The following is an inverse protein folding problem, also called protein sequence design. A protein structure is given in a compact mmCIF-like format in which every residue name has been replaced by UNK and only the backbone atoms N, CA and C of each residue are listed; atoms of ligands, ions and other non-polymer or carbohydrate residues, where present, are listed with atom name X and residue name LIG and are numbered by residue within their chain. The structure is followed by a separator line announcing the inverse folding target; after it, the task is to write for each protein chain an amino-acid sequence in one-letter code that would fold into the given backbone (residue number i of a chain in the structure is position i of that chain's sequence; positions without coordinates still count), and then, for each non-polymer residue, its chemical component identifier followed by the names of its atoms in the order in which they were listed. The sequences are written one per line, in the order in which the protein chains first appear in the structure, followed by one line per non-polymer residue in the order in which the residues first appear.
data_IF_402506780555
#
_entry.id   IF_402506780555
#
_cell.length_a   1.000
_cell.length_b   1.000
_cell.length_c   1.000
_cell.angle_alpha   90.00
_cell.angle_beta   90.00
_cell.angle_gamma   90.00
#
_symmetry.space_group_name_H-M   'P 1'
#
loop_
_entity.id
_entity.type
_entity.pdbx_description
1 polymer ?
#
# COMPACT_ATOMS: atom_id res chain seq x y z
N UNK A 1 6.86 -6.72 -4.94
CA UNK A 1 7.98 -6.32 -5.90
C UNK A 1 9.01 -8.14 -5.92
N UNK A 2 9.29 -8.83 -6.79
CA UNK A 2 10.03 -9.63 -7.43
C UNK A 2 11.14 -9.86 -6.76
N UNK A 3 10.61 -11.46 -6.44
CA UNK A 3 12.07 -12.15 -5.18
C UNK A 3 13.49 -12.18 -5.61
N UNK A 4 13.98 -12.00 -5.35
CA UNK A 4 15.66 -11.73 -5.72
C UNK A 4 15.83 -13.55 -6.19
N UNK A 5 15.46 -14.63 -6.23
CA UNK A 5 15.73 -15.44 -6.24
C UNK A 5 15.05 -16.09 -8.02
N UNK A 6 13.77 -15.20 -8.48
CA UNK A 6 12.73 -14.75 -9.21
C UNK A 6 13.83 -14.08 -10.26
N UNK A 7 14.43 -13.50 -9.81
CA UNK A 7 15.42 -12.14 -10.95
C UNK A 7 16.33 -12.46 -10.76
N UNK A 8 17.10 -13.33 -9.86
CA UNK A 8 18.33 -14.59 -10.66
C UNK A 8 18.44 -15.43 -11.44
N UNK A 9 17.18 -16.47 -11.31
CA UNK A 9 16.49 -17.12 -12.23
C UNK A 9 15.92 -16.49 -13.64
N UNK A 10 15.60 -15.77 -14.05
CA UNK A 10 15.65 -14.68 -14.86
C UNK A 10 16.57 -14.56 -16.05
N UNK A 11 17.57 -14.02 -15.06
CA UNK A 11 19.12 -13.19 -15.59
C UNK A 11 19.80 -14.53 -15.87
N UNK A 12 20.08 -15.82 -15.59
CA UNK A 12 21.21 -16.82 -15.30
C UNK A 12 20.53 -18.09 -15.80
N UNK A 13 19.28 -17.98 -15.80
CA UNK A 13 18.68 -19.80 -16.61
C UNK A 13 17.25 -19.41 -16.49
N UNK A 14 16.83 -18.47 -17.58
CA UNK A 14 15.35 -18.07 -17.92
C UNK A 14 14.28 -19.16 -18.91
N UNK A 15 15.37 -20.18 -19.16
CA UNK A 15 15.07 -21.24 -20.07
C UNK A 15 14.76 -22.65 -19.55
N UNK A 16 13.60 -23.40 -20.09
CA UNK A 16 13.86 -24.63 -19.60
C UNK A 16 15.05 -25.48 -20.35
N UNK A 17 15.64 -25.12 -21.53
CA UNK A 17 16.95 -26.00 -22.06
C UNK A 17 18.10 -25.42 -21.04
N UNK A 18 18.27 -24.44 -20.74
CA UNK A 18 19.17 -23.87 -19.70
C UNK A 18 19.42 -24.83 -18.40
N UNK A 19 17.91 -24.97 -17.70
CA UNK A 19 17.82 -25.14 -16.63
C UNK A 19 17.86 -26.95 -16.46
N UNK A 20 17.62 -27.23 -17.14
CA UNK A 20 17.83 -28.69 -17.47
C UNK A 20 19.09 -29.54 -17.75
N UNK A 21 20.37 -28.60 -17.65
CA UNK A 21 21.68 -28.88 -17.80
C UNK A 21 22.49 -28.77 -16.99
N UNK A 22 21.27 -27.70 -15.83
CA UNK A 22 22.34 -27.46 -14.69
C UNK A 22 21.83 -28.70 -13.49
N UNK A 23 22.63 -28.90 -12.56
CA UNK A 23 22.10 -29.72 -11.48
C UNK A 23 21.27 -29.19 -10.27
N UNK A 24 20.42 -29.42 -9.62
CA UNK A 24 20.07 -29.44 -8.42
C UNK A 24 20.32 -28.66 -7.45
N UNK A 25 21.78 -28.93 -7.51
CA UNK A 25 22.75 -28.84 -6.01
C UNK A 25 23.50 -27.26 -6.76
N UNK A 26 23.89 -26.95 -8.00
CA UNK A 26 24.27 -25.67 -8.45
C UNK A 26 23.32 -24.93 -8.58
N UNK A 27 22.08 -25.36 -8.48
CA UNK A 27 20.90 -23.90 -8.74
C UNK A 27 20.40 -23.82 -7.20
N UNK A 28 20.61 -24.91 -6.30
CA UNK A 28 20.39 -24.47 -4.86
C UNK A 28 21.60 -23.80 -4.24
N UNK A 29 22.66 -23.88 -4.59
CA UNK A 29 23.78 -23.21 -4.12
C UNK A 29 23.78 -21.72 -4.41
N UNK A 30 23.30 -21.51 -5.60
CA UNK A 30 23.19 -19.81 -6.64
C UNK A 30 21.99 -18.91 -6.10
N UNK A 31 20.80 -19.96 -5.61
CA UNK A 31 19.44 -19.24 -5.32
C UNK A 31 19.82 -19.24 -3.91
N UNK A 32 20.44 -19.66 -2.87
CA UNK A 32 21.27 -19.41 -1.70
C UNK A 32 22.11 -18.14 -1.23
N UNK A 33 22.74 -17.88 -2.18
CA UNK A 33 24.15 -17.15 -2.20
C UNK A 33 22.93 -16.07 -2.64
N UNK A 34 22.43 -16.09 -4.18
CA UNK A 34 21.58 -14.39 -4.24
C UNK A 34 20.04 -13.88 -3.08
N UNK A 35 19.99 -15.04 -2.46
CA UNK A 35 18.71 -15.07 -1.69
C UNK A 35 19.08 -14.93 -0.13
N UNK A 36 20.41 -14.63 0.29
CA UNK A 36 20.97 -14.86 1.43
C UNK A 36 20.40 -15.69 2.43
N UNK A 37 20.41 -16.64 2.11
CA UNK A 37 20.08 -18.57 2.77
C UNK A 37 18.26 -18.72 2.56
N UNK A 38 17.67 -17.77 1.82
CA UNK A 38 15.91 -18.19 1.91
C UNK A 38 15.65 -18.89 0.91
N UNK A 39 16.20 -18.86 0.03
CA UNK A 39 15.95 -19.90 -0.84
C UNK A 39 16.61 -21.23 -1.33
N UNK A 40 16.32 -22.21 -1.19
CA UNK A 40 16.92 -23.46 -1.40
C UNK A 40 16.88 -24.75 -2.33
N UNK A 41 16.95 -25.73 -1.54
CA UNK A 41 17.10 -27.49 -2.03
C UNK A 41 15.51 -27.41 -2.79
N UNK A 42 15.15 -27.10 -1.93
CA UNK A 42 13.26 -27.54 -2.23
C UNK A 42 12.53 -26.98 -3.68
N UNK A 43 13.38 -25.26 -3.78
CA UNK A 43 12.71 -24.46 -4.76
C UNK A 43 13.44 -24.75 -5.78
N UNK A 44 14.90 -25.49 -5.87
CA UNK A 44 15.91 -25.71 -7.09
C UNK A 44 15.07 -27.29 -7.54
N UNK A 45 14.23 -27.88 -7.03
CA UNK A 45 14.41 -29.50 -7.11
C UNK A 45 12.69 -28.96 -7.79
N UNK A 46 11.92 -27.86 -7.21
CA UNK A 46 10.65 -27.45 -8.12
C UNK A 46 10.97 -26.82 -9.24
N UNK A 47 11.74 -26.41 -9.54
CA UNK A 47 12.39 -25.77 -10.72
C UNK A 47 12.54 -26.46 -11.72
N UNK A 48 13.48 -27.51 -11.62
CA UNK A 48 13.66 -28.92 -12.52
C UNK A 48 12.96 -29.14 -12.93
N UNK A 49 11.76 -29.82 -12.07
CA UNK A 49 10.49 -30.59 -11.93
C UNK A 49 9.52 -29.61 -13.11
N UNK A 50 9.41 -28.31 -13.25
CA UNK A 50 8.55 -27.29 -13.90
C UNK A 50 8.98 -27.44 -15.27
N UNK A 51 10.91 -27.51 -14.98
CA UNK A 51 11.09 -26.92 -16.40
C UNK A 51 11.02 -28.62 -17.16
N UNK A 52 11.26 -29.90 -16.93
CA UNK A 52 11.38 -31.23 -17.43
C UNK A 52 9.51 -30.90 -18.46
N UNK A 53 8.50 -30.69 -17.56
CA UNK A 53 7.16 -30.84 -18.25
C UNK A 53 6.65 -29.57 -18.20
N UNK A 54 7.84 -28.67 -18.90
CA UNK A 54 7.41 -27.67 -19.57
C UNK A 54 7.14 -27.58 -21.76
N UNK A 55 6.30 -27.06 -21.71
CA UNK A 55 5.76 -27.09 -22.98
C UNK A 55 5.97 -25.24 -23.92
N UNK A 56 7.15 -24.36 -23.19
CA UNK A 56 7.59 -23.51 -23.37
C UNK A 56 8.30 -23.43 -25.09
N UNK A 57 7.91 -22.31 -25.68
CA UNK A 57 8.99 -22.19 -27.03
C UNK A 57 9.79 -21.85 -26.93
N UNK A 58 10.62 -23.15 -27.91
CA UNK A 58 11.89 -23.41 -28.40
C UNK A 58 12.04 -22.69 -29.09
N UNK A 59 11.76 -22.03 -29.72
CA UNK A 59 12.31 -21.05 -31.47
C UNK A 59 12.78 -19.73 -30.66
N UNK A 60 13.59 -19.07 -30.89
CA UNK A 60 14.29 -17.41 -30.99
C UNK A 60 14.82 -17.21 -29.70
N UNK A 61 15.04 -18.13 -28.98
CA UNK A 61 15.37 -18.14 -27.67
C UNK A 61 16.93 -17.02 -27.39
N UNK A 62 17.45 -17.01 -28.87
CA UNK A 62 18.68 -15.79 -27.92
C UNK A 62 17.81 -14.64 -28.28
N UNK A 63 17.22 -14.16 -28.71
CA UNK A 63 15.95 -13.08 -29.03
C UNK A 63 15.47 -12.65 -27.72
N UNK A 64 14.98 -13.85 -27.02
CA UNK A 64 14.05 -13.80 -25.71
C UNK A 64 14.92 -13.61 -25.07
N UNK A 65 15.85 -14.14 -25.06
CA UNK A 65 17.25 -13.88 -23.96
C UNK A 65 17.16 -11.95 -23.54
N UNK A 66 17.83 -11.76 -25.14
CA UNK A 66 18.52 -10.63 -25.30
C UNK A 66 17.46 -9.46 -24.74
N UNK A 67 15.87 -9.98 -25.15
CA UNK A 67 15.05 -8.70 -24.83
C UNK A 67 14.43 -9.15 -23.59
N UNK A 68 14.73 -10.28 -22.78
CA UNK A 68 14.66 -10.44 -21.19
C UNK A 68 15.71 -9.42 -20.38
N UNK A 69 17.08 -9.31 -20.60
CA UNK A 69 18.11 -8.94 -20.51
C UNK A 69 17.70 -7.62 -20.07
N UNK A 70 17.31 -6.90 -20.99
CA UNK A 70 16.75 -5.74 -21.51
C UNK A 70 16.12 -5.04 -20.40
N UNK A 71 14.96 -5.89 -20.29
CA UNK A 71 13.90 -5.58 -19.33
C UNK A 71 14.11 -5.83 -18.05
N UNK A 72 15.12 -6.55 -17.97
CA UNK A 72 15.45 -6.93 -16.01
C UNK A 72 16.49 -5.20 -16.17
N UNK A 73 17.06 -5.07 -16.61
CA UNK A 73 18.28 -3.97 -16.80
C UNK A 73 17.83 -2.33 -16.68
N UNK A 74 16.48 -2.26 -17.56
CA UNK A 74 15.25 -1.29 -17.43
C UNK A 74 14.48 -1.28 -16.13
N UNK A 75 14.24 -2.31 -15.43
CA UNK A 75 13.59 -3.01 -14.19
C UNK A 75 15.15 -1.84 -12.72
N UNK A 76 15.79 -2.04 -13.29
CA UNK A 76 16.74 -1.90 -11.81
C UNK A 76 17.45 -0.57 -12.25
N UNK A 77 17.26 -0.17 -13.81
CA UNK A 77 17.54 1.15 -13.36
C UNK A 77 16.36 2.02 -12.85
N UNK A 78 15.04 1.69 -13.43
CA UNK A 78 13.86 2.59 -12.99
C UNK A 78 13.61 1.93 -11.29
N UNK A 79 14.20 0.69 -10.44
CA UNK A 79 14.40 1.09 -9.15
C UNK A 79 15.14 1.75 -8.84
N UNK A 80 16.20 2.09 -9.35
CA UNK A 80 17.16 2.82 -8.84
C UNK A 80 16.58 4.16 -8.83
N UNK A 81 16.39 5.00 -9.77
CA UNK A 81 15.81 6.08 -9.79
C UNK A 81 14.57 5.99 -8.66
N UNK A 82 13.89 5.32 -8.09
CA UNK A 82 12.72 5.25 -7.49
C UNK A 82 13.30 5.31 -6.23
N UNK A 83 14.25 4.63 -5.68
CA UNK A 83 14.91 4.71 -4.39
C UNK A 83 15.54 6.27 -4.30
N UNK A 84 15.93 6.87 -5.52
CA UNK A 84 16.37 8.20 -5.28
C UNK A 84 15.17 8.69 -5.22
N UNK A 85 14.52 8.96 -5.40
CA UNK A 85 13.30 10.30 -5.64
C UNK A 85 12.49 9.69 -4.15
N UNK A 86 12.64 8.58 -3.76
CA UNK A 86 11.96 8.31 -2.61
C UNK A 86 12.84 8.71 -1.48
N UNK A 87 14.43 9.03 -1.07
CA UNK A 87 15.25 9.49 -0.31
C UNK A 87 15.10 10.87 -0.79
N UNK A 88 14.92 11.57 -1.52
CA UNK A 88 14.61 12.96 -1.53
C UNK A 88 13.46 13.22 -1.06
N UNK A 89 12.46 12.63 -1.06
CA UNK A 89 10.86 13.21 -0.28
C UNK A 89 11.33 12.76 0.82
N UNK A 90 12.26 11.99 1.75
CA UNK A 90 12.40 11.46 2.60
C UNK A 90 12.96 13.34 3.37
N UNK A 91 14.10 13.43 2.85
CA UNK A 91 15.02 14.50 2.90
C UNK A 91 14.20 16.21 2.96
N UNK A 92 13.27 16.05 2.17
CA UNK A 92 12.13 17.03 2.14
C UNK A 92 11.41 17.43 3.42
N UNK A 93 11.00 15.88 3.62
CA UNK A 93 9.79 15.69 4.55
C UNK A 93 10.66 16.34 5.51
N UNK A 94 11.69 16.15 5.64
CA UNK A 94 12.54 16.13 7.55
C UNK A 94 12.61 17.94 7.40
N UNK A 95 12.49 18.68 6.50
CA UNK A 95 12.35 20.15 6.63
C UNK A 95 10.65 20.88 7.29
N UNK A 96 10.41 19.64 7.18
CA UNK A 96 8.53 20.07 7.26
C UNK A 96 8.31 19.82 8.80
N UNK A 97 7.93 20.94 9.92
CA UNK A 97 7.20 20.76 11.26
C UNK A 97 6.73 19.60 11.86
N UNK A 98 5.36 19.95 10.87
CA UNK A 98 4.28 18.61 11.10
C UNK A 98 4.49 17.44 10.48
N UNK A 99 5.77 16.94 9.52
CA UNK A 99 6.12 15.96 8.76
C UNK A 99 6.51 14.53 10.04
N UNK A 100 7.13 15.05 11.15
CA UNK A 100 7.38 13.76 12.06
C UNK A 100 6.23 13.44 13.00
N UNK A 101 5.48 13.89 12.95
CA UNK A 101 3.94 14.05 13.88
C UNK A 101 3.01 13.09 12.64
N UNK A 102 3.08 13.13 11.71
CA UNK A 102 2.40 12.37 10.25
C UNK A 102 2.72 11.08 10.28
N UNK A 103 3.96 10.94 10.30
CA UNK A 103 5.20 9.76 10.01
C UNK A 103 5.03 8.66 11.12
N UNK A 104 4.42 9.46 12.83
CA UNK A 104 4.53 8.70 13.82
C UNK A 104 3.35 7.61 14.02
N UNK A 105 2.30 7.99 12.91
CA UNK A 105 1.52 6.72 12.65
C UNK A 105 1.43 5.21 12.38
N UNK A 106 1.54 4.11 13.22
CA UNK A 106 1.96 2.92 12.57
C UNK A 106 1.40 2.56 11.65
N UNK A 107 1.87 2.61 10.30
CA UNK A 107 1.67 1.70 9.20
C UNK A 107 1.38 2.83 8.13
N UNK A 108 1.64 4.38 7.89
CA UNK A 108 2.08 5.38 7.38
C UNK A 108 3.59 5.26 6.92
N UNK A 109 3.45 5.23 6.15
CA UNK A 109 4.76 5.90 5.77
C UNK A 109 5.37 6.89 4.79
N UNK A 110 6.61 7.70 3.84
CA UNK A 110 7.29 8.56 3.68
C UNK A 110 6.47 8.82 2.66
N UNK A 111 5.92 7.78 2.12
CA UNK A 111 5.49 8.35 0.36
C UNK A 111 3.94 8.98 0.82
N UNK A 112 3.16 8.45 1.62
CA UNK A 112 2.29 8.45 2.17
C UNK A 112 1.83 10.27 2.87
N UNK A 113 2.79 10.72 3.88
CA UNK A 113 2.45 11.34 4.02
C UNK A 113 3.21 12.88 3.28
N UNK A 114 4.46 12.71 2.32
CA UNK A 114 4.94 13.41 1.22
C UNK A 114 3.27 13.68 0.32
N UNK A 115 3.08 12.65 -0.24
CA UNK A 115 1.28 12.90 -1.03
C UNK A 115 0.43 13.49 -0.23
N UNK A 116 0.35 13.08 0.98
CA UNK A 116 -0.80 13.65 1.58
C UNK A 116 -0.30 15.29 1.82
N UNK A 117 0.81 16.12 2.23
CA UNK A 117 0.88 17.14 2.00
C UNK A 117 1.39 17.74 0.92
N UNK A 118 1.34 17.25 -0.32
CA UNK A 118 1.55 17.93 -1.57
C UNK A 118 0.21 17.89 -2.02
N UNK A 119 -0.32 17.10 -1.71
CA UNK A 119 -1.88 17.41 -2.41
C UNK A 119 -3.19 18.59 -1.30
N UNK A 120 -2.57 18.28 0.21
CA UNK A 120 -3.58 18.84 1.10
C UNK A 120 -2.90 20.58 1.31
N UNK A 121 -1.24 20.88 1.18
CA UNK A 121 -0.44 21.82 1.05
C UNK A 121 -0.41 22.07 2.53
N UNK A 122 -0.61 23.44 2.82
CA UNK A 122 -0.35 23.98 4.32
C UNK A 122 -1.61 22.99 5.22
N UNK A 123 -1.40 22.86 5.79
CA UNK A 123 -2.68 21.88 7.17
C UNK A 123 -3.14 23.25 7.82
N UNK A 124 -1.53 24.42 8.12
CA UNK A 124 -2.57 25.20 8.95
C UNK A 124 -3.34 26.31 8.89
N UNK A 125 -3.54 26.06 7.08
CA UNK A 125 -4.79 27.53 6.51
C UNK A 125 -6.69 26.30 6.57
N UNK A 126 -6.44 25.42 7.12
CA UNK A 126 -7.66 24.49 7.78
C UNK A 126 -8.12 25.05 8.52
N UNK A 127 -9.26 25.56 8.97
CA UNK A 127 -9.75 25.11 10.36
C UNK A 127 -10.65 24.26 10.88
N UNK A 128 -11.09 22.70 9.56
CA UNK A 128 -11.64 21.99 10.08
C UNK A 128 -11.26 20.90 9.13
N UNK A 129 -11.32 19.26 9.69
CA UNK A 129 -10.63 18.11 8.70
C UNK A 129 -11.59 18.06 7.83
N UNK A 130 -12.74 18.53 8.03
CA UNK A 130 -14.05 18.30 6.69
C UNK A 130 -13.97 19.07 5.84
N UNK A 131 -12.93 20.16 5.87
CA UNK A 131 -12.43 21.10 4.66
C UNK A 131 -11.31 19.96 3.52
N UNK A 132 -10.70 19.30 4.13
CA UNK A 132 -9.75 18.43 3.43
C UNK A 132 -10.67 16.82 3.08
N UNK A 133 -11.65 16.65 3.71
CA UNK A 133 -11.96 15.56 3.43
C UNK A 133 -12.86 16.08 2.28
N UNK A 134 -13.61 17.76 2.06
CA UNK A 134 -14.39 17.66 0.89
C UNK A 134 -13.38 17.85 0.08
N UNK A 135 -12.08 18.79 0.22
CA UNK A 135 -11.07 18.51 -0.90
C UNK A 135 -10.64 17.19 -1.64
N UNK A 136 -10.63 16.29 -0.77
CA UNK A 136 -10.65 14.71 -1.55
C UNK A 136 -11.86 14.21 -2.13
N UNK A 137 -12.96 14.81 -2.61
CA UNK A 137 -14.34 14.53 -2.26
C UNK A 137 -14.73 13.26 -1.88
N UNK A 138 -14.41 13.18 -0.37
CA UNK A 138 -14.85 12.44 0.30
C UNK A 138 -15.93 12.45 1.46
N UNK A 139 -16.43 13.63 0.67
CA UNK A 139 -18.07 14.06 1.47
C UNK A 139 -19.08 13.24 1.33
N UNK A 140 -20.20 13.09 2.03
CA UNK A 140 -21.25 12.21 1.25
C UNK A 140 -22.16 13.36 0.67
N UNK A 141 -22.87 13.22 -0.71
CA UNK A 141 -23.32 14.16 -1.52
C UNK A 141 -25.62 12.88 -1.50
N UNK A 142 -26.24 13.49 -1.60
CA UNK A 142 -27.41 12.87 -1.84
C UNK A 142 -27.69 13.12 -3.42
N UNK A 143 -28.20 11.92 -3.82
CA UNK A 143 -28.83 11.63 -5.48
C UNK A 143 -29.95 11.85 -4.90
N UNK A 144 -30.69 12.47 -5.48
CA UNK A 144 -31.93 13.10 -4.70
C UNK A 144 -32.37 14.10 -6.03
N UNK A 145 -33.21 13.62 -7.11
CA UNK A 145 -34.08 14.61 -7.48
C UNK A 145 -35.32 14.83 -7.51
N UNK A 146 -36.17 15.84 -8.21
CA UNK A 146 -37.49 15.94 -7.56
C UNK A 146 -38.51 14.57 -7.54
N UNK A 147 -38.10 13.92 -8.83
CA UNK A 147 -38.62 12.37 -8.98
C UNK A 147 -37.92 10.91 -8.53
N UNK A 148 -36.82 11.08 -7.72
CA UNK A 148 -35.36 10.39 -7.63
C UNK A 148 -35.22 10.50 -6.52
N UNK A 149 -35.34 9.31 -5.55
CA UNK A 149 -34.38 9.26 -4.42
C UNK A 149 -33.75 8.25 -4.62
N UNK A 150 -32.40 8.29 -4.37
CA UNK A 150 -30.97 7.67 -4.90
C UNK A 150 -30.25 7.47 -4.11
N UNK A 151 -29.40 6.31 -3.99
CA UNK A 151 -28.93 6.13 -2.32
C UNK A 151 -27.42 6.92 -2.45
N UNK A 152 -26.95 7.72 -1.37
CA UNK A 152 -26.17 8.78 -0.86
C UNK A 152 -24.92 8.21 -1.48
N UNK A 153 -23.66 8.67 -2.17
CA UNK A 153 -22.82 8.44 -2.56
C UNK A 153 -21.87 9.52 -1.91
N UNK A 154 -20.39 9.47 -1.80
CA UNK A 154 -19.74 10.13 -2.02
C UNK A 154 -18.97 10.76 -2.97
N UNK A 155 -18.75 12.47 -2.87
CA UNK A 155 -19.30 13.18 -3.86
C UNK A 155 -18.23 13.18 -5.47
N UNK A 156 -16.99 12.46 -5.11
CA UNK A 156 -15.85 12.69 -5.96
C UNK A 156 -15.42 13.64 -6.39
N UNK A 157 -16.26 15.00 -6.43
CA UNK A 157 -15.83 16.37 -6.67
C UNK A 157 -14.45 16.80 -5.56
N UNK A 158 -13.41 16.53 -5.97
CA UNK A 158 -11.69 17.01 -5.79
C UNK A 158 -11.03 16.00 -5.90
N UNK A 159 -9.90 16.37 -5.44
CA UNK A 159 -8.49 16.08 -6.18
C UNK A 159 -8.69 14.05 -5.68
N UNK A 160 -8.54 13.57 -7.28
CA UNK A 160 -8.59 12.33 -7.15
C UNK A 160 -7.21 11.76 -6.88
N UNK A 161 -6.26 12.12 -7.06
CA UNK A 161 -5.03 11.55 -6.09
C UNK A 161 -4.86 11.53 -4.75
N UNK A 162 -5.37 12.52 -4.07
CA UNK A 162 -5.64 12.65 -2.75
C UNK A 162 -6.56 11.50 -2.01
N UNK A 163 -7.58 11.09 -2.55
CA UNK A 163 -8.77 10.11 -2.72
C UNK A 163 -7.94 8.88 -2.98
N UNK A 164 -7.17 8.97 -3.73
CA UNK A 164 -6.19 7.57 -4.39
C UNK A 164 -5.75 7.06 -3.00
N UNK A 165 -4.68 7.94 -2.45
CA UNK A 165 -3.70 8.18 -1.43
C UNK A 165 -4.45 7.50 -0.17
N UNK A 166 -5.38 8.02 0.12
CA UNK A 166 -6.02 7.87 1.43
C UNK A 166 -6.88 6.63 1.36
N UNK A 167 -7.07 6.05 0.19
CA UNK A 167 -7.63 4.87 -0.05
C UNK A 167 -6.62 3.70 0.27
N UNK A 168 -5.36 4.68 -0.35
CA UNK A 168 -4.50 2.88 -0.04
C UNK A 168 -3.86 3.05 0.96
N UNK A 169 -3.45 4.03 1.30
CA UNK A 169 -3.39 4.18 3.30
C UNK A 169 -4.41 3.39 3.88
N UNK A 170 -5.76 3.45 3.51
CA UNK A 170 -6.82 2.51 4.71
C UNK A 170 -6.27 1.14 4.44
N UNK A 171 -6.06 0.82 3.33
CA UNK A 171 -5.52 -0.85 3.11
C UNK A 171 -4.84 -1.15 3.99
N UNK A 172 -3.41 -0.13 3.91
CA UNK A 172 -2.45 -0.44 4.82
C UNK A 172 -2.38 -0.56 6.56
N UNK A 173 -3.50 0.56 6.79
CA UNK A 173 -3.48 0.80 8.24
C UNK A 173 -4.44 -0.17 8.48
N UNK A 174 -5.48 -0.63 8.19
CA UNK A 174 -6.29 -1.68 8.39
C UNK A 174 -5.58 -3.06 8.81
N UNK A 175 -4.60 -3.20 7.68
CA UNK A 175 -3.62 -4.09 8.00
C UNK A 175 -3.10 -4.29 9.38
N UNK A 176 -1.84 -3.04 9.15
CA UNK A 176 -1.00 -3.12 10.33
C UNK A 176 -1.59 -2.19 11.88
N UNK A 177 -2.50 -1.59 11.56
CA UNK A 177 -2.75 -0.98 13.21
C UNK A 177 -3.64 -1.25 13.57
N UNK A 178 -3.98 -1.40 14.89
CA UNK A 178 -5.29 -2.27 15.96
C UNK A 178 -6.27 -1.91 16.15
N UNK A 179 -5.81 -0.29 16.15
CA UNK A 179 -6.95 0.75 16.57
C UNK A 179 -7.48 1.00 15.18
N UNK A 180 -7.24 1.58 14.25
CA UNK A 180 -7.96 1.39 12.36
C UNK A 180 -8.45 0.17 12.24
N UNK A 181 -7.88 -1.37 12.54
CA UNK A 181 -8.19 -2.49 12.27
C UNK A 181 -9.81 -2.62 13.00
N UNK A 182 -9.95 -2.24 13.88
CA UNK A 182 -11.27 -2.58 15.13
C UNK A 182 -11.84 -1.70 14.88
N UNK A 183 -11.80 -0.30 14.20
CA UNK A 183 -13.07 0.56 14.27
C UNK A 183 -13.07 -0.04 12.61
N UNK A 184 -12.74 -0.48 11.44
CA UNK A 184 -13.27 -1.12 10.32
C UNK A 184 -13.47 -2.54 10.85
N UNK A 185 -13.30 -3.06 11.43
CA UNK A 185 -14.40 -4.22 11.66
C UNK A 185 -16.08 -3.78 12.58
N UNK A 186 -16.16 -3.01 13.18
CA UNK A 186 -16.79 -1.77 13.57
C UNK A 186 -18.00 -1.28 13.11
N UNK A 187 -17.36 -1.05 11.81
CA UNK A 187 -17.93 -0.46 10.90
C UNK A 187 -18.62 -1.64 9.71
N UNK A 188 -18.09 -2.57 9.83
CA UNK A 188 -18.71 -3.86 8.85
C UNK A 188 -19.96 -4.21 9.58
N UNK A 189 -19.86 -4.46 11.52
CA UNK A 189 -20.80 -5.18 12.14
C UNK A 189 -21.58 -4.56 12.87
N UNK A 190 -21.38 -3.15 12.78
CA UNK A 190 -22.53 -2.45 13.49
C UNK A 190 -24.18 -2.75 13.31
N UNK A 191 -24.97 -2.77 14.33
CA UNK A 191 -26.53 -3.53 14.29
C UNK A 191 -27.01 -2.39 13.13
N UNK A 192 -26.82 -0.70 13.05
CA UNK A 192 -27.05 0.24 12.11
C UNK A 192 -26.45 0.43 11.47
N UNK A 193 -27.13 0.37 10.07
CA UNK A 193 -26.60 0.54 8.68
C UNK A 193 -24.46 0.37 8.44
N UNK A 194 -24.97 -1.30 8.86
CA UNK A 194 -23.67 -1.86 8.40
C UNK A 194 -22.99 -1.61 6.93
N UNK A 195 -21.65 -1.04 7.01
CA UNK A 195 -21.06 -0.93 5.70
C UNK A 195 -20.55 -1.69 4.69
N UNK A 196 -20.46 -1.89 3.68
CA UNK A 196 -19.92 -2.50 2.38
C UNK A 196 -18.50 -2.38 2.81
N UNK A 197 -17.43 -3.50 2.29
CA UNK A 197 -16.19 -3.38 2.89
C UNK A 197 -15.31 -1.95 2.27
N UNK A 198 -15.76 -1.57 0.66
CA UNK A 198 -15.22 -0.39 -0.02
C UNK A 198 -15.74 0.54 0.84
N UNK A 199 -17.01 0.63 1.51
CA UNK A 199 -17.56 2.21 2.37
C UNK A 199 -17.18 2.01 3.58
N UNK A 200 -16.34 1.14 4.34
CA UNK A 200 -15.94 0.52 5.52
C UNK A 200 -14.58 1.53 5.48
N UNK A 201 -13.59 1.19 4.04
CA UNK A 201 -12.39 1.30 4.02
C UNK A 201 -12.34 3.24 3.98
N UNK A 202 -13.76 3.95 3.12
CA UNK A 202 -13.70 4.82 3.04
C UNK A 202 -14.11 5.63 3.85
N UNK A 203 -14.71 4.84 5.46
CA UNK A 203 -14.91 5.41 6.41
C UNK A 203 -13.42 5.67 7.51
N UNK A 204 -12.69 4.85 7.33
CA UNK A 204 -11.36 4.82 8.12
C UNK A 204 -10.75 5.88 7.08
N UNK A 205 -10.51 6.16 5.98
CA UNK A 205 -9.52 7.25 5.23
C UNK A 205 -9.70 8.51 5.31
N UNK A 206 -11.75 8.96 5.87
CA UNK A 206 -11.67 10.16 6.66
C UNK A 206 -11.67 9.75 8.07
N UNK A 207 -11.39 8.87 8.68
CA UNK A 207 -10.82 9.11 9.95
C UNK A 207 -9.31 9.35 9.95
N UNK A 208 -8.34 8.73 9.25
CA UNK A 208 -7.06 9.16 9.00
C UNK A 208 -7.10 10.41 8.64
N UNK A 209 -7.93 11.15 7.91
CA UNK A 209 -7.95 12.67 7.45
C UNK A 209 -8.12 13.36 9.00
N UNK A 210 -8.87 13.21 10.01
CA UNK A 210 -9.40 13.76 10.85
C UNK A 210 -7.54 12.95 12.21
N UNK A 211 -7.44 12.03 12.32
CA UNK A 211 -5.89 12.40 12.73
C UNK A 211 -5.37 13.08 12.62
N UNK A 212 -4.86 12.78 11.21
CA UNK A 212 -3.26 13.91 10.40
C UNK A 212 -3.54 14.92 10.71
N UNK A 213 -5.07 15.96 10.49
CA UNK A 213 -5.07 16.82 11.10
C UNK A 213 -4.88 17.33 12.19
N UNK A 214 -5.71 16.59 13.19
CA UNK A 214 -5.24 16.70 14.55
C UNK A 214 -3.57 16.61 15.00
N UNK A 215 -3.17 15.90 14.98
CA UNK A 215 -1.43 15.66 14.41
C UNK A 215 -0.76 16.90 14.51
N UNK A 216 -0.68 17.21 13.09
CA UNK A 216 -0.67 18.51 12.37
C UNK A 216 -1.08 19.82 13.40
N UNK A 217 -2.34 19.96 14.03
CA UNK A 217 -2.55 21.19 14.31
C UNK A 217 -1.92 21.17 16.03
N UNK A 218 -1.56 19.84 16.82
CA UNK A 218 -1.41 20.28 17.85
C UNK A 218 0.30 19.57 18.33
N UNK A 219 0.55 19.14 17.31
CA UNK A 219 2.14 19.00 16.84
C UNK A 219 2.56 17.94 18.24
N UNK A 220 1.46 17.31 17.80
CA UNK A 220 1.55 16.19 18.78
C UNK A 220 1.80 14.36 18.34
N UNK A 221 2.83 13.31 18.74
CA UNK A 221 2.62 12.65 18.40
C UNK A 221 2.05 11.37 18.38
N UNK A 222 1.26 10.31 17.52
CA UNK A 222 0.45 9.33 17.49
C UNK A 222 0.24 8.96 19.00
N UNK A 223 -0.74 8.49 19.47
CA UNK A 223 -1.22 8.00 20.66
C UNK A 223 -2.58 6.82 20.35
N UNK A 224 -2.36 5.84 20.49
CA UNK A 224 -3.33 4.59 20.40
C UNK A 224 -4.31 4.71 20.90
N UNK A 225 -4.13 5.45 22.29
CA UNK A 225 -5.29 5.52 23.18
C UNK A 225 -6.65 6.59 22.61
N UNK A 226 -6.02 7.68 22.21
CA UNK A 226 -6.78 9.14 21.39
C UNK A 226 -7.29 8.43 20.15
N UNK A 227 -6.81 7.26 19.11
CA UNK A 227 -8.15 7.14 18.16
C UNK A 227 -9.35 6.93 18.00
N UNK A 228 -9.65 5.95 18.68
CA UNK A 228 -10.87 5.60 19.03
C UNK A 228 -12.00 6.53 20.37
N UNK A 229 -11.38 7.04 21.11
CA UNK A 229 -12.26 7.72 21.91
C UNK A 229 -13.25 6.94 22.67
N UNK A 230 -13.43 7.63 23.81
CA UNK A 230 -14.37 6.73 25.03
C UNK A 230 -15.67 5.99 24.40
N UNK A 231 -16.46 6.77 23.39
CA UNK A 231 -17.56 6.57 22.85
C UNK A 231 -17.22 5.22 22.17
N UNK A 232 -16.41 5.54 21.02
CA UNK A 232 -16.45 4.19 19.89
C UNK A 232 -15.99 3.19 21.24
N UNK A 233 -14.95 3.42 21.72
CA UNK A 233 -14.43 2.20 22.55
C UNK A 233 -15.53 1.39 23.26
N UNK A 234 -16.35 2.26 23.66
CA UNK A 234 -17.81 1.73 24.53
C UNK A 234 -18.35 0.81 23.10
N UNK A 235 -18.90 1.16 22.30
CA UNK A 235 -19.61 0.67 21.03
C UNK A 235 -18.98 -0.71 20.37
N UNK A 236 -17.59 -0.39 20.70
CA UNK A 236 -16.53 -1.86 20.03
C UNK A 236 -16.60 -2.90 21.27
N UNK A 237 -16.86 -2.33 22.03
CA UNK A 237 -17.05 -3.78 23.34
C UNK A 237 -18.66 -4.09 23.26
N UNK A 238 -19.60 -3.05 23.32
CA UNK A 238 -20.85 -3.75 23.19
C UNK A 238 -20.68 -4.50 21.93
N UNK A 239 -20.36 -4.68 21.37
CA UNK A 239 -20.16 -5.18 19.81
C UNK A 239 -19.54 -6.67 19.74
N UNK A 240 -18.85 -6.94 20.88
CA UNK A 240 -18.05 -7.94 20.63
C UNK A 240 -18.22 -8.94 22.02
N UNK A 241 -19.17 -8.47 22.87
CA UNK A 241 -19.91 -8.65 24.00
C UNK A 241 -21.28 -9.29 23.21
#
# INVERSE_FOLDING_TARGET
MWGKAAIWVLRNCPFPSIILKLSKEEIAEQLKKATNNRVGMKRAEKLIEAAKKSIGVKEGIKGAQIRLNIYLDELEFLKTQLETIEKAMEELLKKIDIAEYLLSIPGIGVITVAGFLAEVGDIGKYTHYKQIQKLGGLNITDNQSGKHRGKTRISKRGRPELRNLLYKASLTLVAKNKEFKALYNYFLRRRENPLEKKQALIAISIKLIRVMFALAKKKEKYDSQKVLGEYRMKQIKELVA
#
